data_IF_247628489668
#
_entry.id   IF_247628489668
#
_cell.length_a   1.000
_cell.length_b   1.000
_cell.length_c   1.000
_cell.angle_alpha   90.00
_cell.angle_beta   90.00
_cell.angle_gamma   90.00
#
_symmetry.space_group_name_H-M   'P 1'
#
loop_
_entity.id
_entity.type
_entity.pdbx_description
1 polymer ?
#
# COMPACT_ATOMS: atom_id res chain seq x y z
N UNK A 1 -8.56 3.63 -6.96
CA UNK A 1 -8.14 4.48 -5.77
C UNK A 1 -9.29 4.46 -4.28
N UNK A 2 -9.00 4.57 -3.22
CA UNK A 2 -9.98 3.96 -2.37
C UNK A 2 -10.07 5.38 -1.74
N UNK A 3 -10.86 5.82 -1.78
CA UNK A 3 -11.27 7.35 -0.43
C UNK A 3 -11.78 6.28 0.71
N UNK A 4 -10.97 6.89 2.03
CA UNK A 4 -10.96 6.16 3.30
C UNK A 4 -12.25 6.92 4.20
N UNK A 5 -12.85 8.36 3.68
CA UNK A 5 -13.61 8.99 4.18
C UNK A 5 -15.18 8.49 3.76
N UNK A 6 -15.28 7.92 2.39
CA UNK A 6 -16.34 8.00 2.06
C UNK A 6 -16.61 6.20 2.28
N UNK A 7 -15.28 5.40 2.61
CA UNK A 7 -15.66 4.23 2.77
C UNK A 7 -15.79 3.48 1.36
N UNK A 8 -15.02 3.68 0.21
CA UNK A 8 -15.67 3.27 -1.22
C UNK A 8 -14.42 3.36 -2.15
N UNK A 9 -14.06 2.45 -3.15
CA UNK A 9 -12.98 2.42 -3.57
C UNK A 9 -13.77 2.06 -5.40
N UNK A 10 -12.43 2.49 -6.32
CA UNK A 10 -13.00 2.44 -7.65
C UNK A 10 -11.55 1.54 -8.23
N UNK A 11 -11.74 0.58 -8.92
CA UNK A 11 -10.96 0.51 -9.53
C UNK A 11 -11.03 1.27 -11.24
N UNK A 12 -9.52 1.57 -11.99
CA UNK A 12 -9.50 2.62 -12.80
C UNK A 12 -8.63 1.77 -13.55
N UNK A 13 -8.64 1.69 -15.27
CA UNK A 13 -7.24 1.34 -15.97
C UNK A 13 -6.58 2.52 -16.56
N UNK A 14 -5.65 2.89 -16.56
CA UNK A 14 -5.23 3.80 -16.58
C UNK A 14 -4.50 3.89 -18.19
N UNK A 15 -5.38 4.75 -18.98
CA UNK A 15 -4.68 4.39 -20.64
C UNK A 15 -3.61 5.77 -20.74
N UNK A 16 -2.83 5.05 -21.87
CA UNK A 16 -1.80 5.59 -21.78
C UNK A 16 -0.25 5.30 -21.41
N UNK A 17 -0.10 4.32 -21.24
CA UNK A 17 0.91 4.08 -20.32
C UNK A 17 2.52 3.82 -21.25
N UNK A 18 2.77 4.34 -21.78
CA UNK A 18 3.93 4.83 -22.49
C UNK A 18 4.44 5.64 -21.48
N UNK A 19 4.15 6.36 -20.92
CA UNK A 19 4.64 7.16 -20.00
C UNK A 19 5.17 7.00 -18.74
N UNK A 20 4.83 5.64 -18.01
CA UNK A 20 5.16 5.36 -16.98
C UNK A 20 5.01 3.70 -16.89
N UNK A 21 6.25 2.75 -17.13
CA UNK A 21 6.14 1.51 -17.39
C UNK A 21 5.89 0.61 -15.69
N UNK A 22 5.72 1.35 -14.62
CA UNK A 22 5.57 0.47 -13.15
C UNK A 22 6.12 1.35 -12.20
N UNK A 23 5.82 0.68 -10.90
CA UNK A 23 6.76 1.17 -9.89
C UNK A 23 6.99 2.58 -9.58
N UNK A 24 8.27 3.58 -9.38
CA UNK A 24 8.52 4.72 -9.20
C UNK A 24 7.97 5.63 -10.43
N UNK A 25 7.77 5.16 -11.42
CA UNK A 25 7.42 5.83 -12.74
C UNK A 25 5.81 6.16 -12.37
N UNK A 26 5.15 5.10 -12.27
CA UNK A 26 3.55 4.85 -11.85
C UNK A 26 3.34 5.74 -11.14
N UNK A 27 3.85 5.50 -9.83
CA UNK A 27 3.27 6.17 -8.55
C UNK A 27 3.88 7.71 -8.59
N UNK A 28 5.03 8.08 -9.55
CA UNK A 28 5.12 9.78 -9.59
C UNK A 28 3.66 9.78 -10.61
N UNK A 29 3.41 9.91 -11.37
CA UNK A 29 1.94 9.46 -12.05
C UNK A 29 0.81 9.71 -11.50
N UNK A 30 0.97 9.06 -10.58
CA UNK A 30 -0.76 8.84 -9.52
C UNK A 30 -0.77 9.81 -8.37
N UNK A 31 0.95 9.80 -8.15
CA UNK A 31 0.66 11.49 -6.97
C UNK A 31 0.20 12.86 -7.66
N UNK A 32 0.86 13.29 -9.18
CA UNK A 32 0.85 14.37 -9.65
C UNK A 32 -1.07 13.92 -10.24
N UNK A 33 -1.37 13.53 -10.87
CA UNK A 33 -2.80 12.91 -10.21
C UNK A 33 -4.28 12.73 -9.33
N UNK A 34 -3.56 13.12 -8.16
CA UNK A 34 -3.80 12.87 -6.88
C UNK A 34 -3.75 14.04 -6.08
N UNK A 35 -2.53 13.87 -5.88
CA UNK A 35 -1.69 14.94 -4.88
C UNK A 35 -2.13 16.14 -5.08
N UNK A 36 -1.36 17.04 -4.42
CA UNK A 36 -1.10 18.67 -4.31
C UNK A 36 0.39 18.52 -3.51
N UNK A 37 1.32 19.55 -4.37
CA UNK A 37 2.13 20.15 -3.35
C UNK A 37 2.49 21.20 -2.94
N UNK A 38 0.92 21.57 -2.53
CA UNK A 38 0.43 23.27 -1.83
C UNK A 38 -0.09 22.21 -0.41
N UNK A 39 -1.21 21.63 -0.64
CA UNK A 39 -1.58 20.54 0.47
C UNK A 39 -0.50 20.31 1.46
N UNK A 40 -0.54 20.26 2.59
CA UNK A 40 0.55 19.64 3.41
C UNK A 40 0.37 18.48 3.71
N UNK A 41 1.13 17.80 3.99
CA UNK A 41 1.47 15.69 4.21
C UNK A 41 0.29 15.02 4.82
N UNK A 42 -0.22 15.84 5.57
CA UNK A 42 -1.06 14.92 6.84
C UNK A 42 -2.52 16.03 6.14
N UNK A 43 -2.93 16.49 5.20
CA UNK A 43 -3.63 17.11 4.62
C UNK A 43 -4.84 15.45 4.27
N UNK A 44 -6.31 15.21 4.76
CA UNK A 44 -6.58 14.06 3.85
C UNK A 44 -6.48 13.92 2.25
N UNK A 45 -6.61 14.47 1.73
CA UNK A 45 -6.63 14.11 0.16
C UNK A 45 -5.43 13.94 -0.17
N UNK A 46 -4.07 14.05 0.51
CA UNK A 46 -2.97 13.65 -0.04
C UNK A 46 -2.88 12.29 0.02
N UNK A 47 -2.16 11.45 -1.47
CA UNK A 47 -2.26 10.05 -1.52
C UNK A 47 -1.27 9.51 -0.59
N UNK A 48 -2.08 8.33 -0.56
CA UNK A 48 -0.65 7.18 0.04
C UNK A 48 -0.65 6.15 -0.97
N UNK A 49 0.33 6.44 -1.56
CA UNK A 49 0.40 5.32 -3.43
C UNK A 49 1.28 3.67 -2.98
N UNK A 50 1.03 2.70 -3.14
CA UNK A 50 1.37 1.55 -3.47
C UNK A 50 1.49 1.08 -4.68
N UNK A 51 2.72 1.11 -5.32
CA UNK A 51 2.98 0.52 -6.67
C UNK A 51 4.05 -0.35 -7.18
N UNK A 52 3.15 -1.52 -7.76
CA UNK A 52 4.54 -1.86 -8.14
C UNK A 52 4.97 -2.17 -9.98
N UNK A 53 5.98 -2.68 -10.14
CA UNK A 53 6.70 -3.01 -11.08
C UNK A 53 5.76 -4.00 -12.26
N UNK A 54 6.25 -3.69 -13.59
CA UNK A 54 5.83 -4.73 -14.49
C UNK A 54 6.00 -6.19 -14.58
N UNK A 55 7.27 -6.58 -14.16
CA UNK A 55 7.52 -7.35 -14.36
C UNK A 55 7.50 -8.79 -13.01
N UNK A 56 6.69 -7.62 -11.76
CA UNK A 56 6.14 -8.47 -11.07
C UNK A 56 5.20 -9.83 -11.10
N UNK A 57 5.77 -10.82 -10.52
CA UNK A 57 4.85 -12.16 -11.04
C UNK A 57 5.38 -12.75 -11.91
N UNK A 58 5.93 -12.17 -13.16
CA UNK A 58 6.67 -12.61 -14.19
C UNK A 58 8.22 -13.35 -14.44
N UNK A 59 8.44 -12.88 -13.02
CA UNK A 59 10.29 -13.58 -12.81
C UNK A 59 10.72 -13.27 -11.62
N UNK A 60 11.69 -14.43 -11.09
CA UNK A 60 11.91 -14.44 -9.97
C UNK A 60 12.42 -13.13 -9.15
N UNK A 61 12.21 -13.18 -7.99
CA UNK A 61 12.99 -11.11 -7.20
C UNK A 61 12.53 -9.83 -7.80
N UNK A 62 11.58 -10.26 -8.68
CA UNK A 62 11.06 -8.67 -9.23
C UNK A 62 9.74 -8.64 -8.63
N UNK A 63 10.12 -8.22 -7.29
CA UNK A 63 8.80 -8.07 -6.46
C UNK A 63 9.41 -6.64 -5.60
N UNK A 64 9.68 -5.82 -5.99
CA UNK A 64 9.66 -4.59 -4.69
C UNK A 64 8.43 -4.12 -5.31
N UNK A 65 7.41 -3.29 -3.82
CA UNK A 65 6.84 -2.42 -3.78
C UNK A 65 7.18 -0.99 -3.76
N UNK A 66 7.12 -0.06 -4.19
CA UNK A 66 7.12 1.69 -3.87
C UNK A 66 6.02 1.81 -3.06
N UNK A 67 6.08 3.12 -2.24
CA UNK A 67 5.23 3.22 -1.11
C UNK A 67 5.67 4.69 -1.55
N UNK A 68 4.95 5.50 -1.96
CA UNK A 68 4.64 7.08 -2.75
C UNK A 68 3.83 7.87 -1.96
N UNK A 69 4.23 9.27 -1.23
CA UNK A 69 3.80 10.37 -0.61
C UNK A 69 3.93 11.53 -0.28
N UNK A 70 3.56 12.29 0.36
CA UNK A 70 4.04 13.72 0.51
C UNK A 70 4.63 13.57 1.78
N UNK A 71 6.12 13.64 2.13
CA UNK A 71 6.59 13.38 3.58
C UNK A 71 6.61 14.50 4.37
N UNK A 72 6.24 13.89 6.10
CA UNK A 72 6.39 14.51 6.66
C UNK A 72 7.57 15.16 7.23
N UNK A 73 8.88 14.81 6.75
CA UNK A 73 10.30 14.94 6.92
C UNK A 73 10.45 16.21 6.20
N UNK A 74 10.29 16.45 5.01
CA UNK A 74 10.50 18.20 4.18
C UNK A 74 9.31 18.27 3.10
N UNK A 75 8.12 17.92 3.62
CA UNK A 75 7.02 18.39 2.74
C UNK A 75 6.73 18.15 1.09
N UNK A 76 7.93 17.67 0.96
CA UNK A 76 7.97 17.18 -0.61
C UNK A 76 7.35 15.53 -1.15
N UNK A 77 7.41 15.58 -2.49
CA UNK A 77 6.74 13.65 -2.96
C UNK A 77 8.15 12.86 -2.20
N UNK A 78 7.53 11.81 -1.99
CA UNK A 78 9.01 11.41 -1.52
C UNK A 78 8.70 9.53 -2.00
N UNK A 79 9.96 9.02 -1.87
CA UNK A 79 9.09 7.13 -2.12
C UNK A 79 10.11 6.37 -0.81
N UNK A 80 9.80 5.71 -0.56
CA UNK A 80 9.99 4.57 0.25
C UNK A 80 9.58 2.76 -0.17
N UNK A 81 10.78 2.18 -0.54
CA UNK A 81 10.90 0.88 -1.17
C UNK A 81 10.89 -0.37 -0.16
N UNK A 82 9.98 -1.22 -0.22
CA UNK A 82 9.84 -2.80 0.86
C UNK A 82 10.47 -3.27 -0.42
N UNK A 83 10.55 -4.68 0.00
CA UNK A 83 10.90 -6.32 -0.54
C UNK A 83 9.58 -6.89 0.20
N UNK A 84 9.64 -7.83 -0.03
CA UNK A 84 8.70 -9.00 0.06
C UNK A 84 7.76 -9.56 -0.60
N UNK A 85 6.31 -9.64 0.40
CA UNK A 85 5.38 -9.99 -0.41
C UNK A 85 3.66 -8.89 -1.03
N UNK A 86 4.34 -7.86 -0.52
CA UNK A 86 3.55 -6.94 -0.93
C UNK A 86 3.30 -6.77 -2.80
N UNK A 87 4.47 -7.02 -2.74
CA UNK A 87 3.93 -6.75 -4.95
C UNK A 87 3.47 -7.73 -5.21
N UNK A 88 3.50 -9.23 -5.12
CA UNK A 88 2.83 -10.42 -5.50
C UNK A 88 2.00 -9.99 -5.06
N UNK A 89 1.12 -9.66 -3.88
CA UNK A 89 -0.32 -9.67 -3.13
C UNK A 89 -1.09 -8.60 -3.57
N UNK A 90 -0.34 -7.47 -4.20
CA UNK A 90 -0.87 -7.04 -5.24
C UNK A 90 -1.77 -7.08 -6.98
N UNK A 91 0.13 -7.87 -7.26
CA UNK A 91 -0.34 -8.50 -8.76
C UNK A 91 -1.16 -9.66 -8.62
N UNK A 92 -1.16 -10.16 -7.76
CA UNK A 92 -2.95 -11.05 -7.42
C UNK A 92 -3.87 -10.83 -6.72
N UNK A 93 -3.94 -9.73 -6.31
CA UNK A 93 -5.22 -8.87 -6.51
C UNK A 93 -5.81 -8.20 -7.52
N UNK A 94 -4.76 -8.11 -9.35
CA UNK A 94 -4.38 -7.61 -10.15
C UNK A 94 -4.27 -6.21 -10.54
N UNK A 95 -4.08 -5.88 -9.42
CA UNK A 95 -3.57 -4.05 -8.98
C UNK A 95 -2.02 -3.85 -8.99
N UNK A 96 -2.29 -3.28 -10.32
CA UNK A 96 -0.76 -2.56 -10.17
C UNK A 96 -0.18 -0.98 -9.74
N UNK A 97 -1.47 -0.93 -9.17
CA UNK A 97 -1.28 0.22 -8.06
C UNK A 97 -2.52 0.44 -6.90
N UNK A 98 -2.40 0.88 -5.72
CA UNK A 98 -3.43 0.99 -4.91
C UNK A 98 -2.94 2.62 -4.42
N UNK A 99 -4.36 3.35 -4.70
CA UNK A 99 -4.36 4.84 -4.27
C UNK A 99 -4.82 4.98 -3.15
N UNK A 100 -4.80 5.25 -1.73
CA UNK A 100 -5.41 6.11 -0.57
C UNK A 100 -5.67 6.69 -0.57
N UNK A 101 -6.78 7.81 -0.30
CA UNK A 101 -6.94 9.30 -0.07
C UNK A 101 -8.24 8.93 0.87
N UNK A 102 -8.52 10.20 1.47
CA UNK A 102 -9.22 10.73 2.87
C UNK A 102 -8.54 10.17 4.22
N UNK A 103 -9.25 10.23 5.10
CA UNK A 103 -9.54 10.12 6.56
C UNK A 103 -10.53 9.32 7.43
N UNK A 104 -9.80 8.22 7.83
CA UNK A 104 -10.98 7.33 8.10
C UNK A 104 -11.56 7.96 9.27
N UNK A 105 -13.49 7.27 9.73
CA UNK A 105 -13.72 8.29 10.74
C UNK A 105 -12.64 8.04 11.91
N UNK A 106 -12.69 6.57 12.25
CA UNK A 106 -11.74 5.75 13.93
C UNK A 106 -10.66 5.31 12.64
N UNK A 107 -9.94 4.71 13.51
CA UNK A 107 -8.33 3.77 13.24
C UNK A 107 -9.23 2.84 13.34
N UNK A 108 -8.31 2.44 11.28
CA UNK A 108 -9.14 1.62 10.77
C UNK A 108 -8.21 0.32 10.24
N UNK A 109 -8.74 -0.46 9.39
CA UNK A 109 -8.21 -1.54 8.81
C UNK A 109 -8.76 -1.63 7.31
N UNK A 110 -8.17 -1.29 6.01
CA UNK A 110 -8.14 -1.22 5.02
C UNK A 110 -8.06 -2.52 4.53
N UNK A 111 -9.12 -3.92 4.60
CA UNK A 111 -8.98 -4.64 2.94
C UNK A 111 -8.47 -4.65 1.53
N UNK A 112 -7.97 -4.78 0.63
CA UNK A 112 -8.22 -5.05 -0.49
C UNK A 112 -8.10 -5.97 -1.26
N UNK A 113 -8.77 -6.82 -2.41
CA UNK A 113 -8.68 -7.45 -3.23
C UNK A 113 -8.84 -7.25 -4.70
N UNK A 114 -8.82 -8.13 -5.54
CA UNK A 114 -9.79 -8.06 -6.44
C UNK A 114 -10.69 -7.51 -6.72
N UNK A 115 -11.66 -7.75 -6.36
CA UNK A 115 -13.28 -7.44 -6.77
C UNK A 115 -13.89 -7.06 -4.73
N UNK A 116 -13.08 -6.64 -4.13
CA UNK A 116 -13.84 -5.94 -2.86
C UNK A 116 -12.68 -5.13 -1.95
N UNK A 117 -13.22 -4.13 -1.62
CA UNK A 117 -13.06 -3.29 -0.28
C UNK A 117 -13.43 -3.52 0.96
N UNK A 118 -12.79 -3.77 2.23
CA UNK A 118 -13.62 -2.83 3.30
C UNK A 118 -12.53 -2.86 3.96
N UNK A 119 -13.10 -1.75 5.09
CA UNK A 119 -12.84 -0.64 6.07
C UNK A 119 -13.43 -1.10 7.51
N UNK A 120 -12.60 -1.70 7.64
CA UNK A 120 -13.03 -2.30 9.41
C UNK A 120 -12.22 -0.91 10.25
N UNK A 121 -13.28 -0.70 11.27
CA UNK A 121 -12.61 0.08 12.91
C UNK A 121 -11.83 -1.00 13.43
N UNK A 122 -10.67 -0.44 13.75
CA UNK A 122 -9.88 -1.62 14.17
C UNK A 122 -9.39 -0.56 15.54
N UNK A 123 -10.11 0.27 16.26
CA UNK A 123 -9.74 1.37 17.27
C UNK A 123 -8.49 0.41 18.63
N UNK A 124 -9.63 -0.21 19.06
CA UNK A 124 -8.81 -1.33 19.61
C UNK A 124 -7.22 -1.71 19.61
N UNK A 125 -6.42 -1.44 18.34
CA UNK A 125 -5.40 -2.00 17.86
C UNK A 125 -4.22 -0.40 17.43
N UNK A 126 -5.26 0.87 18.24
CA UNK A 126 -4.31 1.82 18.58
C UNK A 126 -3.53 1.74 19.86
N UNK A 127 -2.09 2.12 19.60
CA UNK A 127 -1.34 2.32 20.72
C UNK A 127 -0.44 0.81 20.57
N UNK A 128 -1.10 -0.36 20.66
CA UNK A 128 -0.64 -1.90 19.85
C UNK A 128 0.66 -1.42 18.72
N UNK A 129 1.91 -2.27 19.18
CA UNK A 129 3.09 -2.26 18.68
C UNK A 129 2.78 -3.02 17.47
N UNK A 130 3.84 -2.44 16.30
CA UNK A 130 3.67 -3.85 15.04
C UNK A 130 3.50 -5.05 15.24
N UNK A 131 4.31 -5.86 16.35
CA UNK A 131 3.80 -7.25 16.56
C UNK A 131 2.23 -8.18 16.61
N UNK A 132 1.94 -7.07 18.19
CA UNK A 132 0.84 -7.69 17.89
C UNK A 132 -0.43 -6.91 17.08
N UNK A 133 -0.54 -5.89 16.30
CA UNK A 133 -0.95 -5.68 15.19
C UNK A 133 -1.37 -6.52 14.43
N UNK A 134 -0.28 -6.78 13.93
CA UNK A 134 0.10 -7.86 12.85
C UNK A 134 -0.45 -9.57 13.02
N UNK A 135 -0.07 -9.80 14.25
CA UNK A 135 -0.67 -10.84 14.73
C UNK A 135 -2.21 -10.63 14.73
N UNK A 136 -2.79 -10.06 15.28
CA UNK A 136 -4.39 -9.75 15.08
C UNK A 136 -4.93 -9.58 13.96
N UNK A 137 -4.18 -8.78 13.18
CA UNK A 137 -4.87 -8.39 11.34
C UNK A 137 -4.61 -9.79 10.81
N UNK A 138 -3.69 -10.96 11.17
CA UNK A 138 -3.62 -11.91 10.85
C UNK A 138 -4.59 -13.06 10.89
N UNK A 139 -5.00 -12.82 12.19
CA UNK A 139 -6.30 -13.42 12.46
C UNK A 139 -7.31 -13.17 11.86
N UNK A 140 -7.76 -11.71 11.30
CA UNK A 140 -9.25 -11.14 10.90
C UNK A 140 -9.30 -11.47 9.85
N UNK A 141 -7.87 -11.23 8.99
CA UNK A 141 -7.99 -12.05 7.79
C UNK A 141 -7.23 -13.27 7.13
N UNK A 142 -8.16 -14.10 7.87
CA UNK A 142 -7.64 -15.53 7.14
C UNK A 142 -7.64 -16.28 5.87
N UNK A 143 -6.59 -15.87 4.93
CA UNK A 143 -6.77 -16.53 4.07
C UNK A 143 -5.44 -17.38 3.46
N UNK A 144 -5.46 -18.09 2.58
CA UNK A 144 -4.35 -19.03 2.02
C UNK A 144 -4.40 -18.24 0.59
N UNK A 145 -2.79 -18.37 0.15
CA UNK A 145 -2.52 -17.57 -1.01
C UNK A 145 -1.68 -16.08 -0.62
N UNK A 146 -1.73 -15.03 -1.28
CA UNK A 146 -0.63 -14.53 -1.37
C UNK A 146 -0.99 -12.64 -0.19
N UNK A 147 -1.13 -13.11 0.34
CA UNK A 147 -1.47 -12.08 1.44
C UNK A 147 -0.39 -11.16 2.10
N UNK A 148 -0.49 -10.05 1.92
CA UNK A 148 0.48 -9.26 2.69
C UNK A 148 -0.54 -8.10 3.20
N UNK A 149 0.24 -8.28 5.00
CA UNK A 149 -0.41 -7.26 5.87
C UNK A 149 0.94 -6.02 5.73
N UNK A 150 0.14 -4.61 5.61
CA UNK A 150 1.36 -3.61 6.34
C UNK A 150 0.65 -3.18 7.38
N UNK A 151 1.37 -2.42 8.11
CA UNK A 151 0.99 -1.93 9.53
C UNK A 151 2.17 -0.85 9.76
N UNK A 152 1.03 0.21 11.12
CA UNK A 152 1.90 1.16 11.55
C UNK A 152 2.07 0.59 13.26
N UNK A 153 3.21 1.41 13.90
CA UNK A 153 3.05 1.19 15.07
C UNK A 153 2.70 2.58 16.20
N UNK A 154 3.27 2.85 17.69
CA UNK A 154 2.98 4.13 17.83
C UNK A 154 3.71 5.75 17.13
N UNK A 155 4.80 4.59 16.76
CA UNK A 155 5.24 6.23 16.00
C UNK A 155 4.38 6.90 15.16
N UNK A 156 4.16 5.53 13.90
CA UNK A 156 3.63 6.26 12.97
C UNK A 156 1.61 7.15 14.06
N UNK A 157 0.94 6.09 14.45
CA UNK A 157 0.01 6.90 14.78
C UNK A 157 0.23 8.56 15.31
N UNK A 158 1.20 9.21 16.02
CA UNK A 158 1.43 10.15 16.48
C UNK A 158 2.41 11.32 15.10
N UNK A 159 1.92 10.90 13.64
CA UNK A 159 2.49 11.50 13.03
C UNK A 159 4.23 11.76 12.68
N UNK A 160 4.89 10.72 13.59
CA UNK A 160 6.06 11.11 13.17
C UNK A 160 6.95 10.89 11.67
N UNK A 161 7.59 11.79 11.62
CA UNK A 161 8.39 11.85 10.03
C UNK A 161 9.50 10.51 10.55
N UNK A 162 10.29 9.85 11.41
CA UNK A 162 10.24 8.35 11.41
C UNK A 162 10.15 7.65 11.51
N UNK A 163 8.51 7.59 11.21
CA UNK A 163 7.89 6.39 11.21
C UNK A 163 7.96 5.88 10.29
N UNK A 164 8.56 4.61 9.58
CA UNK A 164 7.84 3.90 8.26
C UNK A 164 6.61 2.49 8.84
N UNK A 165 6.44 2.20 7.82
CA UNK A 165 5.45 1.10 7.41
C UNK A 165 6.36 -0.73 7.40
N UNK A 166 5.22 -1.19 8.34
CA UNK A 166 5.72 -2.50 8.05
C UNK A 166 5.06 -3.42 7.17
N UNK A 167 5.70 -3.98 6.75
CA UNK A 167 5.37 -5.21 5.88
C UNK A 167 5.66 -6.79 6.19
N UNK A 168 4.59 -7.33 6.19
CA UNK A 168 4.39 -8.54 6.99
C UNK A 168 5.65 -8.91 8.11
N UNK A 169 6.52 -9.65 8.07
CA UNK A 169 7.14 -9.66 9.53
C UNK A 169 8.44 -9.12 9.62
N UNK A 170 9.35 -8.98 8.75
CA UNK A 170 10.35 -8.33 8.59
C UNK A 170 11.03 -7.09 7.56
N UNK A 171 9.78 -6.83 6.72
CA UNK A 171 10.29 -5.72 5.68
C UNK A 171 9.10 -4.58 5.93
N UNK A 172 10.17 -3.74 6.02
CA UNK A 172 9.59 -1.97 6.28
C UNK A 172 9.67 -0.73 4.83
N UNK A 173 8.62 0.05 4.57
CA UNK A 173 8.81 1.36 4.18
C UNK A 173 9.64 2.22 5.33
N UNK A 174 11.01 2.21 5.35
CA UNK A 174 11.83 2.48 6.22
C UNK A 174 12.03 3.67 6.22
N UNK A 175 11.69 5.33 5.17
CA UNK A 175 12.30 6.04 5.00
C UNK A 175 11.47 7.21 4.65
N UNK A 176 11.60 8.17 5.41
CA UNK A 176 10.42 9.67 4.82
C UNK A 176 9.65 9.78 5.55
N UNK A 177 9.07 9.11 6.12
CA UNK A 177 7.20 9.10 7.39
C UNK A 177 6.73 8.09 7.11
N UNK A 178 6.91 7.74 5.72
CA UNK A 178 5.59 7.15 5.10
C UNK A 178 4.36 6.31 6.58
N UNK A 179 5.02 6.36 7.95
CA UNK A 179 3.73 5.53 8.31
C UNK A 179 3.54 6.84 9.36
N UNK A 180 4.12 8.16 9.15
CA UNK A 180 3.04 9.53 9.89
C UNK A 180 2.16 9.56 9.02
N UNK A 181 2.22 9.63 7.94
CA UNK A 181 1.13 9.53 6.43
C UNK A 181 -0.01 8.67 6.57
N UNK A 182 0.40 7.57 6.89
CA UNK A 182 -0.61 6.03 7.28
C UNK A 182 -1.47 7.00 8.64
N UNK A 183 -0.70 7.51 9.88
CA UNK A 183 -1.61 7.35 10.72
C UNK A 183 -1.93 8.37 10.67
N UNK A 184 -1.78 9.77 10.39
CA UNK A 184 -2.47 10.85 9.92
C UNK A 184 -4.31 10.57 8.83
N UNK A 185 -3.91 9.02 8.14
CA UNK A 185 -5.23 8.87 7.77
C UNK A 185 -5.80 7.80 8.80
N UNK A 186 -5.30 7.74 9.95
CA UNK A 186 -6.38 6.93 10.87
C UNK A 186 -6.50 5.51 10.40
N UNK A 187 -5.43 5.32 9.46
CA UNK A 187 -5.04 4.27 8.38
C UNK A 187 -4.20 3.33 9.69
N UNK A 188 -4.65 2.12 10.41
CA UNK A 188 -3.92 1.25 11.61
C UNK A 188 -3.00 0.25 10.87
N UNK A 189 -3.93 -0.87 9.46
CA UNK A 189 -3.47 -1.15 8.48
C UNK A 189 -3.75 -1.45 7.51
N UNK A 190 -3.26 -2.09 6.38
CA UNK A 190 -3.63 -2.38 5.37
C UNK A 190 -3.15 -4.12 4.84
N UNK A 191 -4.37 -4.74 4.57
CA UNK A 191 -4.52 -6.17 4.00
C UNK A 191 -4.71 -6.06 2.69
N UNK A 192 -3.97 -6.84 1.67
CA UNK A 192 -3.34 -6.85 0.57
C UNK A 192 -4.23 -8.49 0.07
N UNK A 193 -4.98 -8.82 -0.36
CA UNK A 193 -5.08 -10.39 -0.56
C UNK A 193 -5.34 -10.41 -1.90
N UNK A 194 -4.25 -10.85 -2.17
CA UNK A 194 -3.86 -11.65 -3.53
C UNK A 194 -5.12 -12.56 -4.36
N UNK A 195 -6.24 -12.57 -4.50
CA UNK A 195 -7.56 -13.53 -4.91
C UNK A 195 -8.16 -13.95 -6.23
N UNK A 196 -7.36 -12.97 -7.02
CA UNK A 196 -7.77 -13.10 -8.92
C UNK A 196 -6.31 -14.60 -9.03
N UNK A 197 -7.06 -15.05 -10.04
CA UNK A 197 -6.61 -15.56 -10.91
C UNK A 197 -5.38 -15.34 -11.37
N UNK A 198 -3.92 -15.59 -11.18
CA UNK A 198 -2.84 -15.26 -12.21
C UNK A 198 -1.88 -16.16 -13.11
N UNK A 199 -1.73 -15.98 -14.34
CA UNK A 199 -1.36 -17.25 -15.04
C UNK A 199 -0.51 -16.57 -15.89
N UNK A 200 0.91 -17.23 -16.37
CA UNK A 200 1.75 -16.96 -17.07
C UNK A 200 1.43 -16.71 -18.54
N UNK A 201 1.75 -15.83 -19.37
CA UNK A 201 1.82 -16.08 -21.00
C UNK A 201 2.23 -16.97 -21.09
N UNK A 202 1.40 -17.65 -22.19
CA UNK A 202 2.14 -19.40 -22.68
C UNK A 202 3.49 -19.10 -23.11
N UNK A 203 3.47 -17.70 -23.62
CA UNK A 203 4.94 -17.83 -24.45
C UNK A 203 6.40 -17.22 -23.39
N UNK A 204 6.38 -17.01 -22.42
CA UNK A 204 7.04 -16.50 -21.34
C UNK A 204 7.34 -17.98 -20.42
N UNK A 205 7.27 -19.48 -20.95
CA UNK A 205 7.79 -20.07 -20.43
C UNK A 205 9.16 -20.26 -20.14
N UNK A 206 9.98 -20.52 -19.12
CA UNK A 206 11.20 -20.10 -18.49
C UNK A 206 11.62 -21.66 -18.80
N UNK A 207 12.45 -21.33 -20.22
CA UNK A 207 13.46 -22.73 -20.24
C UNK A 207 13.87 -23.42 -19.01
N UNK A 208 14.02 -24.66 -18.54
CA UNK A 208 14.22 -25.20 -17.20
C UNK A 208 15.56 -25.13 -17.64
N UNK A 209 16.20 -25.03 -16.50
CA UNK A 209 18.00 -25.17 -16.30
C UNK A 209 18.52 -26.04 -17.19
#
# INVERSE_FOLDING_TARGET
>A
AVDLAAGRGSVQTLEGRNRAVGGSGLAALLFEAFGSVERPWDDPGQPLIFAIGPLTGYFPLMSKTVCAFKSPYHDQYAESHAGGRSALALRFADLDALVVTGRAPTPSCLAVGSHHIELQDVHYLWGQDVYATGRMLRRMYPGAGHRSILRIGPAGEIGSAMAGINVDTYRHFGRLGGGGVMGAKNLKGIVIEGDAAFSLPADKVIPAP
#
